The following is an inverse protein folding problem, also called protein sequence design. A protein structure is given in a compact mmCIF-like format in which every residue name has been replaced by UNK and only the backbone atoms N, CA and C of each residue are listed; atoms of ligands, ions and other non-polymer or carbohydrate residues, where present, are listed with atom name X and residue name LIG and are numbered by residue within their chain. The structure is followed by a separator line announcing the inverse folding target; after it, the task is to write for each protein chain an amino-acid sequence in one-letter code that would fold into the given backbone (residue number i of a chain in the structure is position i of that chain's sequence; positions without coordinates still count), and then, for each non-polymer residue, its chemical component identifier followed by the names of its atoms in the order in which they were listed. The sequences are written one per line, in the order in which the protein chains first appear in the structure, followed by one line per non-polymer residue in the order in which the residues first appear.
data_IF_179627003983
#
_entry.id   IF_179627003983
#
_cell.length_a   1.000
_cell.length_b   1.000
_cell.length_c   1.000
_cell.angle_alpha   90.00
_cell.angle_beta   90.00
_cell.angle_gamma   90.00
#
_symmetry.space_group_name_H-M   'P 1'
#
loop_
_entity.id
_entity.type
_entity.pdbx_description
1 polymer ?
#
# COMPACT_ATOMS: atom_id res chain seq x y z
N UNK A 1 9.08 -9.98 4.85
CA UNK A 1 9.31 -8.94 4.26
C UNK A 1 10.18 -8.02 4.12
N UNK A 2 10.73 -7.40 4.98
CA UNK A 2 11.95 -6.34 5.45
C UNK A 2 12.87 -6.73 4.86
N UNK A 3 14.08 -7.82 5.25
CA UNK A 3 14.83 -8.48 5.05
C UNK A 3 14.99 -8.89 3.36
N UNK A 4 14.06 -8.77 3.02
CA UNK A 4 14.15 -9.01 1.37
C UNK A 4 13.96 -7.64 0.60
N UNK A 5 12.77 -6.80 0.69
CA UNK A 5 12.95 -5.34 0.59
C UNK A 5 13.61 -4.54 0.83
N UNK A 6 15.11 -4.70 2.04
CA UNK A 6 16.03 -4.44 1.78
C UNK A 6 17.54 -4.36 1.27
N UNK A 7 17.33 -5.90 0.32
CA UNK A 7 17.79 -6.63 0.11
C UNK A 7 18.07 -5.84 -1.55
N UNK A 8 16.46 -6.12 -2.39
CA UNK A 8 16.26 -5.90 -3.11
C UNK A 8 16.70 -3.79 -3.96
N UNK A 9 16.18 -3.09 -2.71
CA UNK A 9 16.65 -1.32 -2.96
C UNK A 9 18.12 -1.58 -2.49
N UNK A 10 18.83 -2.10 -2.33
CA UNK A 10 20.51 -2.42 -1.79
C UNK A 10 21.21 -2.80 -3.52
N UNK A 11 20.66 -3.48 -3.93
CA UNK A 11 21.28 -4.39 -4.77
C UNK A 11 21.14 -3.23 -6.51
N UNK A 12 19.29 -2.78 -6.39
CA UNK A 12 18.34 -2.26 -7.38
C UNK A 12 19.09 -1.32 -7.76
N UNK A 13 19.90 -0.17 -6.13
CA UNK A 13 20.16 1.07 -5.84
C UNK A 13 18.95 2.19 -5.96
N UNK A 14 17.84 1.72 -5.56
CA UNK A 14 16.29 2.26 -5.32
C UNK A 14 16.52 2.93 -4.31
N UNK A 15 15.76 4.78 -4.85
CA UNK A 15 15.48 5.22 -4.03
C UNK A 15 14.74 5.46 -3.38
N UNK A 16 13.56 4.22 -3.11
CA UNK A 16 12.62 4.01 -2.12
C UNK A 16 11.71 2.80 -2.30
N UNK A 17 10.96 2.45 -1.78
CA UNK A 17 10.39 0.71 -1.96
C UNK A 17 9.00 1.21 -1.33
N UNK A 18 7.64 0.40 -2.55
CA UNK A 18 6.42 0.24 -1.92
C UNK A 18 6.20 -1.11 -1.41
N UNK A 19 5.62 -1.66 -0.74
CA UNK A 19 5.08 -2.46 -0.13
C UNK A 19 3.63 -2.69 0.03
N UNK A 20 3.16 -3.28 -1.22
CA UNK A 20 1.80 -3.44 -1.65
C UNK A 20 0.81 -4.87 -1.40
N UNK A 21 -0.11 -4.91 -0.86
CA UNK A 21 -1.20 -6.43 -0.94
C UNK A 21 -2.27 -5.96 -1.39
N UNK A 22 -2.89 -6.45 -1.99
CA UNK A 22 -4.01 -6.47 -2.85
C UNK A 22 -5.10 -7.50 -2.25
N UNK A 23 -5.92 -7.11 -1.98
CA UNK A 23 -7.11 -8.31 -1.31
C UNK A 23 -8.83 -7.75 -2.14
N UNK A 24 -9.12 -8.77 -2.88
CA UNK A 24 -10.09 -8.86 -3.79
C UNK A 24 -9.78 -8.14 -4.98
N UNK A 25 -10.85 -8.06 -5.84
CA UNK A 25 -10.79 -7.67 -7.80
C UNK A 25 -10.44 -6.63 -7.79
N UNK A 26 -11.57 -5.73 -6.75
CA UNK A 26 -11.14 -4.08 -6.92
C UNK A 26 -10.43 -3.50 -6.00
N UNK A 27 -9.34 -4.35 -5.23
CA UNK A 27 -8.28 -3.48 -5.00
C UNK A 27 -6.98 -4.06 -6.10
N UNK A 28 -7.51 -4.54 -6.94
CA UNK A 28 -6.38 -4.95 -8.16
C UNK A 28 -6.03 -6.54 -7.86
N UNK A 29 -6.39 -7.69 -7.27
CA UNK A 29 -5.92 -8.96 -7.06
C UNK A 29 -6.40 -9.38 -8.47
N UNK A 30 -5.45 -10.32 -9.12
CA UNK A 30 -6.10 -11.13 -10.24
C UNK A 30 -5.41 -12.22 -10.47
N UNK A 31 -4.89 -12.78 -9.09
CA UNK A 31 -4.12 -14.07 -8.68
C UNK A 31 -4.48 -14.02 -7.32
N UNK A 32 -5.18 -15.08 -6.65
CA UNK A 32 -6.11 -15.39 -5.61
C UNK A 32 -5.21 -16.32 -4.75
N UNK A 33 -3.96 -16.05 -4.62
CA UNK A 33 -3.09 -16.80 -3.26
C UNK A 33 -2.80 -15.41 -2.47
N UNK A 34 -2.46 -15.42 -1.49
CA UNK A 34 -1.95 -14.03 -0.63
C UNK A 34 -0.43 -13.86 -0.89
N UNK A 35 -0.28 -12.50 -1.75
CA UNK A 35 1.29 -12.67 -1.72
C UNK A 35 1.52 -10.74 -1.78
N UNK A 36 2.98 -10.04 -1.83
CA UNK A 36 3.00 -9.08 -1.37
C UNK A 36 3.91 -8.64 -2.50
N UNK A 37 3.72 -7.33 -3.31
CA UNK A 37 4.63 -7.04 -4.31
C UNK A 37 5.50 -6.34 -3.53
N UNK A 38 6.70 -6.45 -3.92
CA UNK A 38 8.09 -5.28 -3.85
C UNK A 38 8.20 -4.48 -4.60
N UNK A 39 7.90 -2.94 -4.67
CA UNK A 39 8.02 -2.57 -5.78
C UNK A 39 9.48 -1.46 -5.34
N UNK A 40 10.40 -1.72 -5.61
CA UNK A 40 11.13 -0.47 -5.91
C UNK A 40 11.04 0.87 -6.57
N UNK A 41 11.52 1.98 -6.28
CA UNK A 41 10.33 2.92 -6.68
C UNK A 41 12.32 3.99 -7.44
N UNK A 42 12.06 4.95 -8.19
CA UNK A 42 13.21 5.09 -8.66
C UNK A 42 13.59 6.91 -9.01
N UNK A 43 12.00 7.07 -9.14
CA UNK A 43 12.06 8.64 -9.58
C UNK A 43 10.21 8.42 -9.29
N UNK A 44 9.67 9.93 -9.71
CA UNK A 44 8.21 10.25 -9.84
C UNK A 44 7.72 10.16 -10.83
N UNK A 45 9.11 9.33 -12.17
CA UNK A 45 8.40 9.19 -13.41
C UNK A 45 8.20 7.62 -13.55
N UNK A 46 8.29 6.94 -12.20
CA UNK A 46 7.61 5.18 -12.47
C UNK A 46 6.37 5.12 -12.71
N UNK A 47 6.08 4.17 -13.13
CA UNK A 47 4.51 3.74 -14.28
C UNK A 47 3.58 3.76 -12.77
N UNK A 48 4.49 2.99 -11.40
CA UNK A 48 3.05 2.70 -10.58
C UNK A 48 2.90 3.97 -9.81
N UNK A 49 1.62 4.62 -9.77
CA UNK A 49 1.50 5.92 -9.49
C UNK A 49 0.12 5.15 -8.40
N UNK A 50 0.67 6.23 -7.16
CA UNK A 50 -0.51 5.81 -6.15
C UNK A 50 -0.70 7.47 -5.27
N UNK A 51 -2.03 7.73 -5.60
CA UNK A 51 -2.35 8.85 -5.19
C UNK A 51 -3.27 8.90 -3.92
N UNK A 52 -2.66 9.83 -2.90
CA UNK A 52 -3.35 10.27 -1.88
C UNK A 52 -3.87 11.58 -1.72
N UNK A 53 -5.40 10.81 -2.18
CA UNK A 53 -6.09 12.24 -1.77
C UNK A 53 -6.22 12.33 -0.60
N UNK A 54 -6.38 13.63 0.26
CA UNK A 54 -6.75 13.64 0.76
C UNK A 54 -8.26 15.04 1.44
N UNK A 55 -8.73 14.44 2.43
CA UNK A 55 -10.51 15.20 2.70
C UNK A 55 -10.18 15.85 4.04
N UNK A 56 -11.05 16.42 4.49
CA UNK A 56 -11.13 17.09 5.46
C UNK A 56 -11.81 16.35 6.58
N UNK A 57 -11.52 16.06 7.70
CA UNK A 57 -12.01 15.11 8.47
C UNK A 57 -13.46 15.62 9.15
N UNK A 58 -14.38 14.30 8.98
CA UNK A 58 -15.49 14.66 9.83
C UNK A 58 -15.37 14.03 11.10
N UNK A 59 -15.17 14.42 12.03
CA UNK A 59 -14.91 13.74 13.81
C UNK A 59 -15.99 12.25 14.00
N UNK A 60 -16.92 13.61 14.10
CA UNK A 60 -18.21 12.49 14.57
C UNK A 60 -18.48 11.31 13.81
N UNK A 61 -18.25 11.27 12.27
CA UNK A 61 -18.77 9.94 11.27
C UNK A 61 -17.45 8.92 11.70
N UNK A 62 -16.16 9.47 11.85
CA UNK A 62 -14.87 8.87 12.18
C UNK A 62 -15.26 8.07 13.93
N UNK A 63 -15.60 8.84 14.73
CA UNK A 63 -15.77 7.87 15.54
C UNK A 63 -16.68 7.07 15.65
N UNK A 64 -17.92 7.46 14.81
CA UNK A 64 -18.81 6.12 14.62
C UNK A 64 -18.15 4.97 13.43
N UNK A 65 -17.51 5.33 12.63
CA UNK A 65 -16.66 4.09 11.74
C UNK A 65 -15.68 3.30 12.77
N UNK A 66 -15.13 4.57 13.71
CA UNK A 66 -13.79 3.53 14.31
C UNK A 66 -14.81 2.55 15.37
N UNK A 67 -15.93 2.88 16.26
CA UNK A 67 -16.77 1.91 17.34
C UNK A 67 -17.73 1.28 16.11
N UNK A 68 -17.88 0.93 14.77
CA UNK A 68 -18.14 -0.16 13.70
C UNK A 68 -17.01 -0.91 13.27
N UNK A 69 -16.04 -0.52 13.18
CA UNK A 69 -14.54 -1.12 13.07
C UNK A 69 -14.09 -2.44 14.29
N UNK A 70 -14.68 -1.73 15.57
CA UNK A 70 -14.07 -1.88 16.96
C UNK A 70 -15.22 -3.61 17.24
N UNK A 71 -16.63 -3.07 17.14
CA UNK A 71 -17.42 -4.56 17.33
C UNK A 71 -17.91 -5.19 15.98
N UNK A 72 -17.16 -5.30 14.64
CA UNK A 72 -17.24 -6.33 13.44
C UNK A 72 -16.24 -7.68 14.52
#
# INVERSE_FOLDING_TARGET
VPKVAQKVMKVTKAAGMNIISNCEEVAGQTVFHTHVHLVPRYSADDDLKIDFIAHEPDFDKLAQVAETIKNA
#
